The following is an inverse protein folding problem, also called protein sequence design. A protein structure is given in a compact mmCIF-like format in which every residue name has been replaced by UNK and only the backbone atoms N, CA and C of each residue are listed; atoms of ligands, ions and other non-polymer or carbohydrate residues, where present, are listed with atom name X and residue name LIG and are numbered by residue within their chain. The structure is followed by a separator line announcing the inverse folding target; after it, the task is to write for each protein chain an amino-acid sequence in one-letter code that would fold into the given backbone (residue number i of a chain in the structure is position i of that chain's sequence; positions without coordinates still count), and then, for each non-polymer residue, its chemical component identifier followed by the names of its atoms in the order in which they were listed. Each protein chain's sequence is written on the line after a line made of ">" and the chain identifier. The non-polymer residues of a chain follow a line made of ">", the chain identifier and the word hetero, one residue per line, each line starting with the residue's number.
data_IF_206344840573
#
_entry.id   IF_206344840573
#
_cell.length_a   1.000
_cell.length_b   1.000
_cell.length_c   1.000
_cell.angle_alpha   90.00
_cell.angle_beta   90.00
_cell.angle_gamma   90.00
#
_symmetry.space_group_name_H-M   'P 1'
#
loop_
_entity.id
_entity.type
_entity.pdbx_description
1 polymer ?
#
# COMPACT_ATOMS: atom_id res chain seq x y z
N UNK A 1 -6.67 -63.57 54.59
CA UNK A 1 -7.63 -63.02 53.90
C UNK A 1 -8.34 -62.02 53.84
N UNK A 2 -8.06 -60.93 52.91
CA UNK A 2 -8.72 -59.06 52.89
C UNK A 2 -8.17 -59.03 51.61
N UNK A 3 -9.64 -58.76 50.66
CA UNK A 3 -9.74 -58.60 49.24
C UNK A 3 -9.13 -57.30 49.04
N UNK A 4 -8.72 -57.74 47.85
CA UNK A 4 -8.15 -56.19 46.63
C UNK A 4 -9.75 -56.03 46.36
N UNK A 5 -9.65 -54.31 46.31
CA UNK A 5 -10.53 -53.79 45.69
C UNK A 5 -9.82 -52.21 44.41
N UNK A 6 -9.27 -52.34 43.48
CA UNK A 6 -8.78 -51.52 42.93
C UNK A 6 -9.73 -50.46 41.98
N UNK A 7 -9.79 -49.61 42.42
CA UNK A 7 -11.03 -48.54 41.57
C UNK A 7 -9.75 -48.01 40.45
N UNK A 8 -9.77 -48.63 39.35
CA UNK A 8 -9.51 -47.82 38.12
C UNK A 8 -10.13 -47.09 37.57
N UNK A 9 -10.61 -45.72 37.63
CA UNK A 9 -11.43 -44.74 36.62
C UNK A 9 -10.48 -44.51 35.34
N UNK A 10 -10.73 -45.02 34.74
CA UNK A 10 -10.13 -44.69 32.89
C UNK A 10 -11.03 -43.01 32.71
N UNK A 11 -10.81 -41.89 32.46
CA UNK A 11 -10.87 -40.92 32.56
C UNK A 11 -10.49 -40.51 30.86
N UNK A 12 -11.53 -40.68 30.20
CA UNK A 12 -11.76 -40.45 28.89
C UNK A 12 -11.65 -38.99 28.35
N UNK A 13 -10.49 -38.28 28.57
CA UNK A 13 -10.17 -36.32 28.21
C UNK A 13 -10.48 -36.26 26.84
N UNK A 14 -11.43 -35.96 26.32
CA UNK A 14 -11.64 -35.61 25.06
C UNK A 14 -11.14 -34.31 24.93
N UNK A 15 -9.38 -34.11 24.10
CA UNK A 15 -8.97 -33.06 23.55
C UNK A 15 -9.84 -32.07 22.62
N UNK A 16 -10.55 -31.25 23.30
CA UNK A 16 -11.35 -29.94 21.84
C UNK A 16 -10.22 -29.34 21.92
N UNK A 17 -9.60 -30.06 20.40
CA UNK A 17 -8.96 -28.62 19.63
C UNK A 17 -9.22 -27.78 19.70
N UNK A 18 -8.74 -26.10 20.37
CA UNK A 18 -9.52 -25.45 19.96
C UNK A 18 -8.15 -24.84 18.90
N UNK A 19 -8.94 -24.72 17.53
CA UNK A 19 -8.37 -24.51 16.30
C UNK A 19 -8.26 -23.20 16.28
N UNK A 20 -6.99 -22.61 16.75
CA UNK A 20 -6.79 -21.28 16.77
C UNK A 20 -6.45 -20.89 15.14
N UNK A 21 -7.68 -20.47 14.50
CA UNK A 21 -7.07 -19.96 12.80
C UNK A 21 -6.24 -18.81 12.82
N UNK A 22 -5.30 -18.79 12.35
CA UNK A 22 -4.24 -17.73 12.10
C UNK A 22 -4.75 -16.59 11.28
N UNK A 23 -4.67 -15.67 11.45
CA UNK A 23 -5.34 -14.11 10.73
C UNK A 23 -4.48 -14.37 9.40
N UNK A 24 -5.24 -14.14 8.80
CA UNK A 24 -4.60 -13.75 6.77
C UNK A 24 -5.49 -12.39 6.65
N UNK A 25 -4.21 -11.85 5.82
CA UNK A 25 -4.90 -11.01 4.97
C UNK A 25 -5.20 -11.33 3.36
N UNK A 26 -6.47 -10.92 3.37
CA UNK A 26 -7.38 -11.18 1.87
C UNK A 26 -7.45 -10.26 0.76
N UNK A 27 -6.81 -8.75 0.89
CA UNK A 27 -6.98 -8.75 -0.37
C UNK A 27 -6.50 -7.05 0.46
N UNK A 28 -5.26 -6.71 -0.21
CA UNK A 28 -4.45 -5.16 0.35
C UNK A 28 -4.93 -4.41 -1.13
N UNK A 29 -5.10 -3.09 -1.02
CA UNK A 29 -5.60 -2.16 -2.44
C UNK A 29 -4.91 -0.90 -2.06
N UNK A 30 -3.94 -0.36 -3.09
CA UNK A 30 -3.62 -0.88 -4.50
C UNK A 30 -2.55 -1.68 -4.11
N UNK A 31 -2.62 -2.63 -5.81
CA UNK A 31 -1.72 -3.56 -5.98
C UNK A 31 -1.11 -3.04 -7.29
N UNK A 32 0.06 -3.12 -7.87
CA UNK A 32 0.95 -2.87 -9.04
C UNK A 32 1.05 -1.43 -8.93
N UNK A 33 0.67 -1.09 -10.81
CA UNK A 33 0.94 0.31 -11.36
C UNK A 33 -0.42 1.05 -11.22
N UNK A 34 -0.90 1.96 -10.06
CA UNK A 34 -1.81 2.86 -9.93
C UNK A 34 -1.70 4.25 -10.15
N UNK A 35 -2.61 5.13 -11.31
CA UNK A 35 -2.60 6.56 -11.02
C UNK A 35 -2.84 6.79 -9.73
N UNK A 36 -2.61 7.54 -9.30
CA UNK A 36 -3.75 8.65 -7.96
C UNK A 36 -3.57 7.58 -6.98
N UNK A 37 -2.97 7.27 -5.91
CA UNK A 37 -3.02 6.72 -4.68
C UNK A 37 -3.44 7.76 -3.79
N UNK A 38 -4.26 7.27 -3.06
CA UNK A 38 -4.34 8.15 -1.87
C UNK A 38 -4.93 7.65 -0.73
N UNK A 39 -5.21 6.36 -0.71
CA UNK A 39 -5.50 5.26 0.58
C UNK A 39 -5.22 3.87 0.09
N UNK A 40 -4.62 3.73 0.95
CA UNK A 40 -4.09 1.51 1.36
C UNK A 40 -5.30 1.21 2.02
N UNK A 41 -5.99 0.07 1.90
CA UNK A 41 -6.88 -0.81 2.19
C UNK A 41 -6.16 -2.24 2.65
N UNK A 42 -6.36 -2.75 3.88
CA UNK A 42 -5.56 -3.78 4.04
C UNK A 42 -7.17 -4.85 4.49
N UNK A 43 -7.17 -5.64 3.63
CA UNK A 43 -8.47 -6.74 5.06
C UNK A 43 -8.08 -8.16 5.03
N UNK A 44 -8.69 -8.41 6.58
CA UNK A 44 -8.15 -9.65 7.01
C UNK A 44 -9.66 -10.86 6.97
N UNK A 45 -9.54 -11.95 6.98
CA UNK A 45 -10.25 -12.99 6.71
C UNK A 45 -11.26 -13.08 7.84
N UNK A 46 -10.77 -12.73 8.95
CA UNK A 46 -11.48 -12.80 10.43
C UNK A 46 -11.46 -10.88 11.12
N UNK A 47 -11.52 -11.03 12.73
CA UNK A 47 -11.39 -9.59 13.20
C UNK A 47 -10.48 -10.16 13.88
N UNK A 48 -9.56 -8.98 13.06
CA UNK A 48 -8.48 -8.60 13.81
C UNK A 48 -8.07 -7.78 14.97
N UNK A 49 -9.49 -6.94 15.13
CA UNK A 49 -9.06 -5.60 16.06
C UNK A 49 -10.68 -5.63 16.70
N UNK A 50 -10.74 -5.62 17.61
CA UNK A 50 -12.13 -4.69 18.69
C UNK A 50 -12.84 -3.42 17.81
N UNK A 51 -13.55 -3.01 16.93
CA UNK A 51 -13.68 -2.05 16.32
C UNK A 51 -13.44 -0.70 17.30
N UNK A 52 -13.06 0.27 17.35
CA UNK A 52 -13.37 1.38 18.28
C UNK A 52 -12.28 1.50 18.94
N UNK A 53 -11.53 0.38 19.52
CA UNK A 53 -10.48 0.57 20.23
C UNK A 53 -9.04 1.61 20.03
N UNK A 54 -8.63 2.58 20.61
CA UNK A 54 -7.77 3.03 20.65
C UNK A 54 -5.91 2.83 20.60
N UNK A 55 -6.65 1.66 20.77
CA UNK A 55 -4.75 0.88 21.68
C UNK A 55 -4.45 0.10 19.94
N UNK A 56 -5.69 0.29 19.24
CA UNK A 56 -5.17 -0.74 18.24
C UNK A 56 -4.00 -1.10 17.70
N UNK A 57 -3.43 -1.85 17.51
CA UNK A 57 -1.85 -1.53 16.46
C UNK A 57 -1.93 -1.46 15.21
N UNK A 58 -1.16 -0.73 14.28
CA UNK A 58 -1.82 -0.49 13.19
C UNK A 58 -0.72 -2.08 12.69
N UNK A 59 -1.38 -2.72 11.21
CA UNK A 59 -0.67 -4.25 11.05
C UNK A 59 0.52 -3.92 10.66
N UNK A 60 0.65 -2.65 9.04
CA UNK A 60 1.81 -2.88 8.51
C UNK A 60 2.13 -1.60 8.60
N UNK A 61 3.68 -1.76 8.70
CA UNK A 61 4.50 -0.42 7.82
C UNK A 61 4.37 -0.30 6.65
N UNK A 62 4.70 1.78 6.42
CA UNK A 62 4.51 1.57 4.92
C UNK A 62 6.25 2.42 5.04
N UNK A 63 6.35 2.17 3.62
CA UNK A 63 8.12 2.23 3.27
C UNK A 63 7.47 3.06 1.59
N UNK A 64 7.89 4.52 1.00
CA UNK A 64 8.26 4.75 -0.05
C UNK A 64 9.49 5.14 -0.19
N UNK A 65 9.79 5.10 -1.61
CA UNK A 65 11.03 5.68 -2.41
C UNK A 65 11.10 6.85 -2.06
N UNK A 66 10.13 7.87 -1.48
CA UNK A 66 9.93 9.09 -0.81
C UNK A 66 9.69 9.40 0.27
N UNK A 67 10.25 10.01 1.45
CA UNK A 67 9.96 10.17 2.35
C UNK A 67 8.90 11.01 2.78
N UNK A 68 8.69 12.60 1.86
CA UNK A 68 7.07 12.88 2.10
C UNK A 68 6.23 12.25 1.88
N UNK A 69 6.22 10.98 0.56
CA UNK A 69 5.08 10.30 0.38
C UNK A 69 4.78 9.52 1.03
N UNK A 70 5.34 8.96 2.18
CA UNK A 70 5.10 7.85 2.93
C UNK A 70 4.26 8.83 4.38
N UNK A 71 3.94 9.93 4.41
CA UNK A 71 3.22 10.77 5.60
C UNK A 71 1.70 10.47 5.36
N UNK A 72 1.46 10.42 6.46
CA UNK A 72 -0.46 9.97 6.71
C UNK A 72 -0.88 9.34 7.62
N UNK A 73 -2.25 8.92 7.11
CA UNK A 73 -2.51 8.15 9.26
C UNK A 73 -3.44 7.19 8.88
N UNK A 74 -3.17 6.40 9.60
CA UNK A 74 -3.35 4.90 9.49
C UNK A 74 -4.53 4.84 10.65
N UNK A 75 -6.12 4.08 10.04
CA UNK A 75 -7.40 4.02 10.82
C UNK A 75 -7.44 2.46 10.69
N UNK A 76 -7.91 1.62 11.99
CA UNK A 76 -9.29 0.57 11.43
C UNK A 76 -10.24 1.33 11.12
N UNK A 77 -11.02 0.71 9.88
CA UNK A 77 -12.47 1.43 9.68
C UNK A 77 -13.78 0.18 9.89
N UNK A 78 -12.89 -0.66 10.28
CA UNK A 78 -13.91 -2.06 10.71
C UNK A 78 -13.11 -3.16 12.02
N UNK A 79 -13.45 -3.73 12.19
CA UNK A 79 -12.33 -4.98 12.93
C UNK A 79 -11.94 -5.76 12.03
N UNK A 80 -12.19 -5.68 10.94
CA UNK A 80 -11.46 -6.55 9.78
C UNK A 80 -10.46 -5.60 8.52
N UNK A 81 -10.77 -4.46 9.03
CA UNK A 81 -10.46 -3.35 8.12
C UNK A 81 -9.64 -2.30 8.42
N UNK A 82 -8.12 -2.11 7.97
CA UNK A 82 -7.54 -1.25 8.48
C UNK A 82 -7.20 -0.50 7.39
N UNK A 83 -7.26 1.11 7.06
CA UNK A 83 -7.05 1.97 6.62
C UNK A 83 -5.80 2.81 6.42
N UNK A 84 -5.04 2.99 5.50
CA UNK A 84 -3.89 4.09 5.46
C UNK A 84 -4.05 5.53 4.57
N UNK A 85 -4.56 6.59 5.29
CA UNK A 85 -5.08 7.94 4.28
C UNK A 85 -3.67 8.37 4.15
N UNK A 86 -3.01 8.86 2.90
CA UNK A 86 -2.30 10.03 2.24
C UNK A 86 -2.50 11.20 3.07
N UNK A 87 -1.82 12.06 3.17
CA UNK A 87 -1.31 13.25 3.45
C UNK A 87 -2.41 14.41 1.73
N UNK A 88 -1.30 13.59 1.20
CA UNK A 88 -1.35 13.94 -0.39
C UNK A 88 -1.32 12.58 -1.23
N UNK A 89 -2.39 13.18 -2.60
CA UNK A 89 -1.94 12.19 -3.44
C UNK A 89 -0.50 11.59 -3.49
N UNK A 90 -0.08 10.57 -3.87
CA UNK A 90 1.16 10.14 -4.12
C UNK A 90 1.81 10.52 -5.87
N UNK A 91 2.90 11.59 -5.14
CA UNK A 91 3.47 11.85 -6.55
C UNK A 91 4.17 11.14 -7.53
N UNK A 92 3.79 11.08 -8.95
CA UNK A 92 3.77 10.23 -9.75
C UNK A 92 5.50 9.38 -9.80
N UNK A 93 5.51 8.58 -10.25
CA UNK A 93 6.80 7.86 -10.27
C UNK A 93 7.23 7.33 -8.62
N UNK A 94 6.62 7.17 -7.82
CA UNK A 94 6.85 6.67 -6.24
C UNK A 94 6.89 5.13 -6.14
N UNK A 95 7.43 4.35 -5.28
CA UNK A 95 7.49 3.07 -4.99
C UNK A 95 7.30 2.69 -3.86
N UNK A 96 5.81 1.93 -3.26
CA UNK A 96 6.06 2.12 -1.93
C UNK A 96 6.10 0.38 -1.77
N UNK A 97 6.48 0.01 -0.82
CA UNK A 97 6.33 -1.31 -0.33
C UNK A 97 5.85 -1.19 1.41
N UNK A 98 4.78 -2.04 1.34
CA UNK A 98 3.67 -2.32 2.72
C UNK A 98 4.65 -3.73 3.11
N UNK A 99 4.74 -3.62 4.70
CA UNK A 99 5.21 -4.70 5.33
C UNK A 99 4.42 -5.20 6.45
N UNK A 100 3.85 -5.95 6.28
CA UNK A 100 2.96 -6.47 7.48
C UNK A 100 3.78 -7.85 8.44
N UNK A 101 3.90 -7.07 9.20
CA UNK A 101 4.55 -8.47 10.94
C UNK A 101 3.94 -9.17 10.86
N UNK A 102 4.27 -10.45 10.52
CA UNK A 102 4.39 -11.90 10.40
C UNK A 102 4.44 -12.22 11.94
N UNK A 103 3.46 -12.90 12.62
CA UNK A 103 3.47 -13.35 14.05
C UNK A 103 2.62 -12.44 14.81
N UNK A 104 2.62 -10.78 14.65
CA UNK A 104 1.74 -9.67 15.60
C UNK A 104 1.00 -10.63 15.85
N UNK A 105 0.33 -10.52 16.99
CA UNK A 105 -0.69 -10.86 17.79
C UNK A 105 -1.66 -9.22 17.95
N UNK A 106 -2.80 -9.72 17.22
CA UNK A 106 -4.26 -8.60 17.32
C UNK A 106 -4.84 -8.85 18.34
N UNK A 107 -5.38 -7.66 19.17
CA UNK A 107 -6.60 -8.10 19.94
C UNK A 107 -7.57 -8.98 19.59
N UNK A 108 -7.81 -9.13 18.82
CA UNK A 108 -9.07 -9.95 18.56
C UNK A 108 -8.61 -11.35 17.92
N UNK A 109 -7.16 -11.62 17.55
CA UNK A 109 -7.13 -12.55 16.63
C UNK A 109 -5.96 -12.93 16.65
N UNK A 110 -5.66 -14.84 16.47
CA UNK A 110 -4.18 -15.19 16.61
C UNK A 110 -3.24 -14.73 16.09
N UNK A 111 -1.76 -14.83 15.81
CA UNK A 111 -0.97 -14.12 15.10
C UNK A 111 -0.98 -14.02 13.41
N UNK A 112 -0.86 -12.86 12.86
CA UNK A 112 -1.05 -12.63 11.24
C UNK A 112 0.06 -13.88 10.70
N UNK A 113 -0.42 -14.30 9.93
CA UNK A 113 0.07 -15.21 9.02
C UNK A 113 -0.11 -15.00 7.46
N UNK A 114 0.83 -15.36 6.35
CA UNK A 114 0.39 -15.52 4.83
C UNK A 114 1.37 -14.59 4.26
N UNK A 115 0.77 -13.63 3.76
CA UNK A 115 2.29 -12.74 2.62
C UNK A 115 2.49 -11.56 3.73
N UNK A 116 3.68 -11.38 3.55
CA UNK A 116 4.29 -10.40 4.47
C UNK A 116 4.56 -8.82 3.70
N UNK A 117 4.81 -9.10 2.35
CA UNK A 117 5.06 -7.50 1.75
C UNK A 117 4.15 -7.58 0.12
N UNK A 118 3.60 -6.10 0.21
CA UNK A 118 3.11 -6.12 -0.98
C UNK A 118 3.72 -4.96 -1.55
N UNK A 119 3.84 -4.49 -2.97
CA UNK A 119 4.52 -3.60 -3.31
C UNK A 119 3.11 -2.78 -4.32
N UNK A 120 3.24 -1.41 -4.52
CA UNK A 120 2.63 -0.59 -5.56
C UNK A 120 3.59 0.54 -5.56
N UNK A 121 2.87 1.12 -7.39
CA UNK A 121 3.24 2.26 -7.20
C UNK A 121 3.02 3.39 -8.27
N UNK A 122 3.25 4.62 -8.29
CA UNK A 122 1.85 5.37 -8.31
C UNK A 122 2.26 5.95 -10.54
N UNK A 123 2.55 4.99 -10.91
CA UNK A 123 2.95 4.97 -12.39
C UNK A 123 4.12 6.45 -12.69
N UNK A 124 4.12 6.46 -14.30
CA UNK A 124 4.89 7.54 -14.36
C UNK A 124 4.28 8.98 -14.80
N UNK A 125 5.78 9.99 -14.81
CA UNK A 125 4.72 11.65 -15.20
C UNK A 125 4.30 11.00 -16.52
N UNK A 126 2.85 11.74 -16.73
CA UNK A 126 2.16 11.60 -17.46
C UNK A 126 1.64 13.70 -18.15
N UNK A 127 1.76 13.57 -19.91
CA UNK A 127 1.62 14.75 -20.74
C UNK A 127 0.12 14.87 -20.42
N UNK A 128 0.04 16.10 -19.91
CA UNK A 128 -1.23 16.99 -19.39
C UNK A 128 -1.85 17.63 -20.21
N UNK A 129 -0.67 18.24 -21.16
CA UNK A 129 -1.28 19.38 -22.26
C UNK A 129 0.15 19.63 -23.61
N UNK A 130 0.07 20.01 -24.51
CA UNK A 130 1.12 19.84 -25.53
C UNK A 130 1.58 21.48 -25.79
N UNK A 131 1.79 21.92 -26.13
CA UNK A 131 2.24 23.61 -26.64
C UNK A 131 3.08 23.75 -27.87
N UNK A 132 2.78 24.04 -29.20
CA UNK A 132 1.22 23.86 -29.67
C UNK A 132 0.42 22.69 -29.18
N UNK A 133 -1.20 23.37 -29.28
CA UNK A 133 -2.14 22.18 -29.38
C UNK A 133 -2.50 21.32 -30.14
N UNK A 134 -2.93 20.43 -29.63
CA UNK A 134 -2.77 19.38 -30.66
C UNK A 134 -4.02 19.68 -32.19
N UNK A 135 -3.42 19.41 -33.18
CA UNK A 135 -4.20 19.92 -34.52
C UNK A 135 -4.19 21.53 -34.59
N UNK A 136 -3.33 22.26 -34.37
CA UNK A 136 -2.72 23.42 -34.25
C UNK A 136 -1.74 23.82 -35.56
N UNK A 137 -1.81 24.74 -36.36
CA UNK A 137 -0.94 24.69 -37.54
C UNK A 137 0.66 24.63 -36.51
N UNK A 138 1.33 23.73 -37.21
CA UNK A 138 3.12 24.00 -36.90
C UNK A 138 3.64 25.02 -38.15
N UNK A 139 4.39 25.29 -37.69
CA UNK A 139 5.69 26.08 -38.40
C UNK A 139 6.90 24.60 -38.62
N UNK A 140 7.70 24.32 -39.75
CA UNK A 140 8.80 23.39 -39.59
C UNK A 140 9.85 23.69 -38.82
N UNK A 141 9.78 24.46 -38.47
CA UNK A 141 11.12 24.99 -37.69
C UNK A 141 10.49 25.26 -35.66
N UNK A 142 8.96 25.14 -35.43
CA UNK A 142 8.32 24.66 -34.06
C UNK A 142 8.43 23.75 -33.36
N UNK A 143 8.67 24.47 -32.08
CA UNK A 143 8.95 23.22 -31.14
C UNK A 143 7.92 22.72 -30.65
N UNK A 144 7.63 21.59 -29.94
CA UNK A 144 6.35 21.02 -29.18
C UNK A 144 7.30 21.17 -27.71
N UNK A 145 6.23 21.45 -26.64
CA UNK A 145 6.32 21.77 -25.25
C UNK A 145 5.59 20.93 -24.63
N UNK A 146 6.11 19.58 -24.32
CA UNK A 146 4.90 18.61 -23.54
C UNK A 146 4.94 19.74 -22.21
N UNK A 147 4.02 19.44 -21.29
CA UNK A 147 3.77 19.92 -19.71
C UNK A 147 3.48 18.15 -19.29
N UNK A 148 4.27 18.18 -18.02
CA UNK A 148 4.41 17.26 -17.76
C UNK A 148 3.10 17.54 -16.15
N UNK A 149 2.50 16.33 -15.79
CA UNK A 149 1.73 16.18 -14.34
C UNK A 149 2.90 16.35 -13.30
N UNK A 150 4.61 16.27 -13.56
CA UNK A 150 6.03 16.47 -12.10
C UNK A 150 6.66 16.60 -13.29
N UNK A 151 7.45 17.50 -12.44
CA UNK A 151 9.05 18.48 -13.17
C UNK A 151 9.75 17.35 -13.73
N UNK A 152 9.96 17.04 -14.59
CA UNK A 152 10.98 16.56 -15.14
C UNK A 152 12.84 16.81 -14.90
N UNK A 153 13.34 16.29 -15.01
CA UNK A 153 15.20 16.68 -15.03
C UNK A 153 15.71 16.99 -16.31
N UNK A 154 16.66 17.88 -16.04
CA UNK A 154 17.57 18.02 -17.41
C UNK A 154 17.55 17.30 -18.51
N UNK A 155 18.57 16.26 -17.68
CA UNK A 155 19.26 14.87 -18.19
C UNK A 155 18.05 13.93 -18.23
N UNK A 156 16.29 13.85 -17.94
CA UNK A 156 15.47 12.84 -18.18
C UNK A 156 14.67 14.03 -19.57
N UNK A 157 15.32 14.96 -20.08
CA UNK A 157 14.48 15.72 -21.05
C UNK A 157 15.44 15.53 -21.97
N UNK A 158 16.83 15.47 -21.91
CA UNK A 158 17.62 15.80 -23.46
C UNK A 158 17.72 14.23 -23.26
N UNK A 159 17.73 12.62 -23.00
CA UNK A 159 17.87 11.67 -23.38
C UNK A 159 16.48 10.93 -23.91
N UNK A 160 15.44 11.63 -23.26
CA UNK A 160 13.94 11.57 -24.39
C UNK A 160 13.33 12.21 -24.90
N UNK A 161 14.21 13.17 -25.68
CA UNK A 161 14.08 14.47 -26.93
C UNK A 161 13.45 13.14 -27.83
N UNK A 162 12.52 13.58 -28.78
CA UNK A 162 11.61 13.14 -29.82
C UNK A 162 12.30 14.40 -31.00
N UNK A 163 12.70 14.28 -31.95
CA UNK A 163 13.19 15.64 -32.63
C UNK A 163 11.99 16.27 -32.84
N UNK A 164 12.51 17.55 -32.21
CA UNK A 164 11.51 18.65 -32.59
C UNK A 164 11.00 19.14 -30.60
N UNK A 165 11.35 18.34 -29.67
CA UNK A 165 10.76 19.04 -28.21
C UNK A 165 12.29 19.49 -27.47
N UNK A 166 11.55 21.01 -27.40
CA UNK A 166 12.74 21.83 -26.69
C UNK A 166 12.70 21.71 -25.23
N UNK A 167 13.72 22.16 -24.29
CA UNK A 167 13.93 21.86 -22.89
C UNK A 167 13.03 23.13 -22.21
N UNK A 168 11.80 22.63 -21.49
CA UNK A 168 11.94 23.99 -20.52
C UNK A 168 10.47 23.64 -19.38
N UNK A 169 10.99 22.66 -18.49
CA UNK A 169 10.62 21.92 -17.23
C UNK A 169 12.01 22.44 -16.33
N UNK A 170 12.52 23.71 -16.37
CA UNK A 170 13.23 24.32 -15.53
C UNK A 170 12.23 25.84 -15.41
N UNK A 171 12.22 26.39 -14.84
CA UNK A 171 11.82 28.06 -14.31
C UNK A 171 10.76 28.14 -14.77
N UNK A 172 9.47 28.28 -14.27
CA UNK A 172 8.22 28.97 -13.85
C UNK A 172 8.18 29.50 -12.58
N UNK A 173 9.08 29.63 -11.37
CA UNK A 173 8.94 30.89 -10.45
C UNK A 173 9.23 32.39 -10.52
N UNK A 174 8.25 33.10 -11.03
CA UNK A 174 8.38 34.44 -10.87
C UNK A 174 8.01 34.95 -9.43
#
# INVERSE_FOLDING_TARGET
>A
MRRIITKTVAGLIATFALQANALQIISLSPQGEVARVRQIVVKFDDSAVNFGDPKAPAPPTLSCSDAQASKGNGRWISDREWAFEFENDLPPGVNCSLQVRLGMKLPSSPAVTGTSSYKFNSGGPVVTSLCPGSYERIDEEQYVLPQLNRSATPQSVQENKVNGVLQSTIQYHL
#
